data_IF_310443157056
#
_entry.id   IF_310443157056
#
_cell.length_a   1.000
_cell.length_b   1.000
_cell.length_c   1.000
_cell.angle_alpha   90.00
_cell.angle_beta   90.00
_cell.angle_gamma   90.00
#
_symmetry.space_group_name_H-M   'P 1'
#
loop_
_entity.id
_entity.type
_entity.pdbx_description
1 polymer ?
#
# COMPACT_ATOMS: atom_id res chain seq x y z
N UNK A 1 8.58 12.79 5.06
CA UNK A 1 9.70 13.17 4.36
C UNK A 1 8.88 12.75 2.82
N UNK A 2 9.13 13.76 1.57
CA UNK A 2 9.05 12.89 0.42
C UNK A 2 10.36 12.47 -0.68
N UNK A 3 10.35 11.55 -0.78
CA UNK A 3 11.87 10.93 -1.07
C UNK A 3 11.86 10.13 -2.36
N UNK A 4 12.81 10.23 -2.91
CA UNK A 4 12.65 8.81 -4.14
C UNK A 4 13.35 8.38 -4.57
N UNK A 5 13.30 7.21 -4.02
CA UNK A 5 14.11 5.57 -5.06
C UNK A 5 14.70 5.93 -6.14
N UNK A 6 15.78 6.54 -6.82
CA UNK A 6 16.08 6.10 -7.92
C UNK A 6 16.59 5.02 -9.02
N UNK A 7 17.15 4.27 -8.13
CA UNK A 7 17.86 3.01 -8.06
C UNK A 7 18.26 2.60 -6.74
N UNK A 8 18.46 1.02 -6.14
CA UNK A 8 18.56 0.58 -5.28
C UNK A 8 19.59 -1.10 -5.81
N UNK A 9 20.39 -1.13 -5.06
CA UNK A 9 21.15 -2.63 -4.79
C UNK A 9 21.19 -2.81 -3.48
N UNK A 10 21.14 -4.51 -3.63
CA UNK A 10 20.68 -5.10 -2.29
C UNK A 10 21.49 -6.32 -2.53
N UNK A 11 22.54 -6.46 -1.57
CA UNK A 11 22.79 -7.64 -1.29
C UNK A 11 23.00 -8.43 -0.11
N UNK A 12 23.26 -9.59 0.48
CA UNK A 12 23.25 -10.40 1.26
C UNK A 12 24.29 -11.62 1.30
N UNK A 13 25.16 -12.25 1.81
CA UNK A 13 25.74 -13.23 1.53
C UNK A 13 24.90 -14.40 2.88
N UNK A 14 24.31 -13.70 4.11
CA UNK A 14 23.65 -14.64 4.81
C UNK A 14 24.46 -14.42 6.18
N UNK A 15 24.75 -13.40 6.35
CA UNK A 15 25.81 -12.69 8.00
C UNK A 15 25.83 -11.30 7.76
N UNK A 16 26.67 -11.11 6.40
CA UNK A 16 26.50 -9.20 6.26
C UNK A 16 25.48 -8.83 4.83
N UNK A 17 24.90 -7.93 5.27
CA UNK A 17 24.50 -6.87 3.96
C UNK A 17 24.61 -5.68 3.54
N UNK A 18 24.19 -5.39 2.45
CA UNK A 18 25.23 -3.79 2.34
C UNK A 18 23.59 -4.00 0.81
N UNK A 19 22.80 -2.82 1.35
CA UNK A 19 21.88 -1.59 0.97
C UNK A 19 22.35 -0.50 0.31
N UNK A 20 22.29 -0.15 -1.28
CA UNK A 20 22.72 0.77 -1.64
C UNK A 20 21.61 1.36 -2.04
N UNK A 21 20.55 2.57 -1.62
CA UNK A 21 19.97 3.58 -2.16
C UNK A 21 20.23 4.84 -2.70
N UNK A 22 19.93 4.90 -3.82
CA UNK A 22 20.04 6.25 -4.79
C UNK A 22 18.67 7.42 -4.49
N UNK A 23 18.67 8.15 -3.76
CA UNK A 23 17.89 8.88 -3.15
C UNK A 23 17.28 10.18 -3.96
N UNK A 24 16.59 10.61 -3.92
CA UNK A 24 16.49 12.17 -5.18
C UNK A 24 15.14 13.12 -3.97
N UNK A 25 15.41 14.21 -3.96
CA UNK A 25 14.03 15.23 -3.20
C UNK A 25 12.62 14.50 -4.45
N UNK A 26 11.83 15.37 -4.27
CA UNK A 26 10.18 15.46 -4.79
C UNK A 26 10.77 16.33 -6.45
N UNK A 27 11.62 16.52 -6.72
CA UNK A 27 11.75 17.33 -8.16
C UNK A 27 13.07 17.03 -8.64
N UNK A 28 13.88 15.71 -8.51
CA UNK A 28 14.39 14.97 -8.72
C UNK A 28 15.69 15.72 -7.98
N UNK A 29 16.27 16.08 -7.54
CA UNK A 29 17.38 16.77 -7.57
C UNK A 29 18.46 16.43 -6.00
N UNK A 30 19.60 15.77 -5.88
CA UNK A 30 20.14 15.38 -4.98
C UNK A 30 19.85 15.88 -3.34
N UNK A 31 19.74 15.30 -2.41
CA UNK A 31 19.93 15.81 -1.38
C UNK A 31 20.68 16.62 -0.56
N UNK A 32 20.60 17.17 -0.54
CA UNK A 32 21.70 18.56 0.42
C UNK A 32 21.61 19.21 1.48
N UNK A 33 20.25 19.07 1.97
CA UNK A 33 19.51 19.69 3.25
C UNK A 33 20.43 18.79 4.49
N UNK A 34 21.11 19.01 4.98
CA UNK A 34 21.70 18.51 6.30
C UNK A 34 20.82 18.05 7.47
N UNK A 35 19.53 18.70 7.95
CA UNK A 35 18.32 18.08 8.30
C UNK A 35 18.15 17.08 8.01
N UNK A 36 18.07 16.87 6.61
CA UNK A 36 17.37 15.79 6.13
C UNK A 36 18.10 14.10 6.23
N UNK A 37 19.12 14.76 6.06
CA UNK A 37 20.71 13.34 5.60
C UNK A 37 20.77 12.90 7.19
N UNK A 38 20.69 14.06 8.40
CA UNK A 38 20.78 13.61 9.78
C UNK A 38 19.68 12.65 10.57
N UNK A 39 18.47 12.99 9.93
CA UNK A 39 17.05 12.32 10.12
C UNK A 39 17.13 11.12 9.59
N UNK A 40 17.25 11.07 8.67
CA UNK A 40 17.52 9.20 7.24
C UNK A 40 18.59 8.71 8.39
N UNK A 41 19.60 9.26 9.02
CA UNK A 41 20.56 8.34 9.20
C UNK A 41 20.11 7.97 10.76
N UNK A 42 19.75 9.40 11.79
CA UNK A 42 19.47 8.50 12.64
C UNK A 42 17.64 7.62 12.93
N UNK A 43 16.98 7.59 11.74
CA UNK A 43 16.13 6.43 11.53
C UNK A 43 16.95 5.15 11.50
N UNK A 44 17.13 5.03 10.28
CA UNK A 44 18.35 3.91 10.04
C UNK A 44 18.95 3.15 11.36
N UNK A 45 19.63 4.30 11.84
CA UNK A 45 20.55 3.97 13.02
C UNK A 45 19.69 3.25 14.30
N UNK A 46 18.77 4.27 14.53
CA UNK A 46 18.14 3.59 15.67
C UNK A 46 17.00 2.57 15.15
N UNK A 47 16.52 1.95 14.19
CA UNK A 47 15.90 1.09 13.71
C UNK A 47 16.69 -0.59 13.12
N UNK A 48 18.27 -0.36 14.02
CA UNK A 48 19.43 -1.47 13.45
C UNK A 48 19.65 -2.38 14.81
N UNK A 49 18.74 -1.81 16.02
CA UNK A 49 18.22 -2.04 17.38
C UNK A 49 17.07 -3.47 17.17
N UNK A 50 16.08 -3.44 15.74
CA UNK A 50 14.80 -4.52 15.45
C UNK A 50 15.40 -6.17 15.32
N UNK A 51 15.98 -6.01 16.61
CA UNK A 51 15.63 -8.14 16.50
C UNK A 51 14.21 -7.90 17.18
N UNK A 52 13.50 -9.06 16.02
CA UNK A 52 12.12 -9.21 16.20
C UNK A 52 11.97 -10.13 18.06
N UNK A 53 12.04 -9.23 19.09
CA UNK A 53 12.33 -9.57 20.27
C UNK A 53 10.90 -10.51 19.80
N UNK A 54 10.98 -12.16 20.22
CA UNK A 54 10.23 -12.71 21.26
C UNK A 54 10.21 -12.58 22.42
N UNK A 55 8.61 -11.78 23.21
CA UNK A 55 8.42 -11.78 24.06
C UNK A 55 9.14 -10.20 25.11
N UNK A 56 7.89 -9.56 25.45
CA UNK A 56 8.25 -8.49 26.76
C UNK A 56 9.39 -8.41 27.23
N UNK A 57 9.80 -7.19 26.81
CA UNK A 57 10.75 -6.06 27.36
C UNK A 57 10.45 -4.96 28.38
N UNK A 58 10.74 -5.15 29.89
CA UNK A 58 9.68 -4.11 30.99
C UNK A 58 10.87 -2.58 30.51
N UNK A 59 9.85 -1.87 29.75
CA UNK A 59 10.08 -0.09 29.42
C UNK A 59 9.08 0.47 29.83
N UNK A 60 8.90 1.48 30.55
CA UNK A 60 8.04 2.47 30.51
C UNK A 60 7.15 3.10 28.98
N UNK A 61 6.20 2.23 29.32
CA UNK A 61 5.36 2.44 27.93
C UNK A 61 4.77 3.92 27.90
N UNK A 62 4.94 4.40 26.56
CA UNK A 62 4.23 5.73 26.27
C UNK A 62 2.80 5.31 26.72
N UNK A 63 2.43 6.28 27.04
CA UNK A 63 0.75 6.18 27.38
C UNK A 63 -0.18 5.99 26.55
N UNK A 64 -0.91 5.30 26.89
CA UNK A 64 -1.64 4.51 26.16
C UNK A 64 -2.78 5.39 24.77
N UNK A 65 -2.25 5.90 23.69
CA UNK A 65 -2.36 7.25 23.02
C UNK A 65 -3.61 6.71 22.26
N UNK A 66 -3.97 5.30 21.68
CA UNK A 66 -4.97 4.85 21.35
C UNK A 66 -5.22 3.65 21.33
N UNK A 67 -6.69 3.27 20.88
CA UNK A 67 -6.94 1.73 20.14
C UNK A 67 -6.70 1.58 19.02
N UNK A 68 -6.43 0.46 18.43
CA UNK A 68 -6.36 0.05 17.30
C UNK A 68 -7.14 -1.25 16.55
N UNK A 69 -8.04 -0.72 15.57
CA UNK A 69 -8.77 -1.54 15.10
C UNK A 69 -8.59 -1.95 13.54
N UNK A 70 -8.61 -3.06 13.51
CA UNK A 70 -7.95 -4.21 12.41
C UNK A 70 -9.24 -4.83 11.88
N UNK A 71 -9.42 -4.46 10.58
CA UNK A 71 -11.07 -5.00 9.93
C UNK A 71 -10.22 -5.32 8.57
N UNK A 72 -11.23 -6.75 8.32
CA UNK A 72 -10.90 -7.45 6.93
C UNK A 72 -11.68 -8.09 6.36
N UNK A 73 -12.63 -7.96 5.28
CA UNK A 73 -13.60 -9.08 4.73
C UNK A 73 -13.94 -8.19 3.29
N UNK A 74 -14.94 -9.06 2.76
CA UNK A 74 -15.75 -8.94 1.63
C UNK A 74 -16.48 -7.41 1.29
N UNK A 75 -15.46 -6.21 0.72
CA UNK A 75 -15.85 -4.80 -0.45
C UNK A 75 -16.89 -4.64 -0.42
N UNK A 76 -18.10 -3.74 -0.24
CA UNK A 76 -18.89 -3.76 -1.06
C UNK A 76 -19.08 -2.08 -1.17
N UNK A 77 -20.34 -1.38 -1.95
CA UNK A 77 -20.47 -0.51 -1.67
C UNK A 77 -21.22 0.29 -0.30
N UNK A 78 -20.89 1.10 -0.03
CA UNK A 78 -21.47 1.84 1.67
C UNK A 78 -20.76 1.57 2.89
N UNK A 79 -19.78 -0.01 2.61
CA UNK A 79 -19.30 -0.41 3.77
C UNK A 79 -18.34 0.48 4.74
N UNK A 80 -17.32 1.23 4.45
CA UNK A 80 -16.74 2.10 4.97
C UNK A 80 -17.57 3.05 5.68
N UNK A 81 -19.01 3.61 4.94
CA UNK A 81 -19.65 4.52 5.31
C UNK A 81 -20.22 3.62 6.62
N UNK A 82 -21.07 2.75 6.34
CA UNK A 82 -21.45 1.78 8.00
C UNK A 82 -20.76 1.51 9.27
N UNK A 83 -19.36 1.58 8.90
CA UNK A 83 -18.02 1.45 9.58
C UNK A 83 -17.92 2.77 10.38
N UNK A 84 -18.17 3.59 9.58
CA UNK A 84 -17.97 4.98 10.36
C UNK A 84 -18.80 5.38 10.93
N UNK A 85 -20.20 5.19 11.19
CA UNK A 85 -21.47 5.07 11.70
C UNK A 85 -21.50 4.63 12.52
N UNK A 86 -20.86 3.29 12.92
CA UNK A 86 -20.95 2.47 14.09
C UNK A 86 -19.37 3.08 14.96
N UNK A 87 -18.38 3.27 14.76
CA UNK A 87 -17.51 4.33 15.15
C UNK A 87 -18.16 5.50 16.02
N UNK A 88 -18.87 6.49 14.85
CA UNK A 88 -19.41 7.52 15.80
C UNK A 88 -20.33 7.37 16.35
N UNK A 89 -21.65 6.52 16.54
CA UNK A 89 -22.42 6.16 17.08
C UNK A 89 -21.94 5.50 19.17
N UNK A 90 -20.67 4.63 18.55
CA UNK A 90 -19.88 4.71 19.99
C UNK A 90 -19.24 5.43 20.32
N UNK A 91 -19.18 6.90 19.84
CA UNK A 91 -18.45 7.94 20.14
C UNK A 91 -16.85 7.15 20.38
N UNK A 92 -16.72 6.85 19.18
CA UNK A 92 -14.92 6.55 19.10
C UNK A 92 -14.41 7.61 18.41
N UNK A 93 -13.75 8.47 18.88
CA UNK A 93 -13.06 9.30 17.69
C UNK A 93 -12.09 8.92 16.72
N UNK A 94 -12.04 9.32 15.58
CA UNK A 94 -11.10 8.28 14.60
C UNK A 94 -10.10 9.11 14.45
N UNK A 95 -8.61 8.99 14.57
CA UNK A 95 -7.21 9.54 15.12
C UNK A 95 -6.57 9.63 14.07
N UNK A 96 -6.72 8.36 13.51
CA UNK A 96 -5.69 8.11 12.38
C UNK A 96 -6.60 6.61 11.81
N UNK A 97 -6.32 6.36 10.15
CA UNK A 97 -7.51 5.29 9.12
C UNK A 97 -6.21 5.16 8.29
N UNK A 98 -6.16 4.20 7.66
CA UNK A 98 -5.77 3.61 6.86
C UNK A 98 -6.62 2.24 5.76
N UNK A 99 -7.25 2.66 4.84
CA UNK A 99 -8.05 1.64 4.20
C UNK A 99 -8.12 1.18 2.84
N UNK A 100 -7.47 0.09 2.48
CA UNK A 100 -7.58 -0.45 1.14
C UNK A 100 -8.45 -1.25 0.56
N UNK A 101 -8.92 -1.17 -0.88
CA UNK A 101 -9.65 -2.18 -1.35
C UNK A 101 -9.13 -2.89 -2.39
N UNK A 102 -9.10 -4.40 -2.43
CA UNK A 102 -8.70 -4.87 -3.84
C UNK A 102 -8.96 -6.26 -4.48
N UNK A 103 -9.26 -6.63 -5.47
CA UNK A 103 -10.15 -7.99 -5.43
C UNK A 103 -11.42 -8.08 -4.89
N UNK A 104 -12.30 -7.39 -4.56
CA UNK A 104 -13.20 -7.17 -3.72
C UNK A 104 -13.23 -7.84 -2.47
N UNK A 105 -12.38 -7.41 -2.15
CA UNK A 105 -11.65 -7.42 -0.41
C UNK A 105 -11.46 -6.07 0.18
N UNK A 106 -11.72 -6.11 1.33
CA UNK A 106 -11.13 -4.89 2.02
C UNK A 106 -10.47 -5.00 3.16
N UNK A 107 -9.51 -4.19 3.78
CA UNK A 107 -8.92 -4.00 4.95
C UNK A 107 -8.54 -2.43 5.47
N UNK A 108 -8.86 -2.38 6.48
CA UNK A 108 -8.50 -1.44 7.40
C UNK A 108 -7.55 -1.38 8.62
N UNK A 109 -6.54 -0.35 8.58
CA UNK A 109 -6.23 -0.25 10.53
C UNK A 109 -6.93 1.45 11.22
N UNK A 110 -7.33 1.03 12.02
CA UNK A 110 -8.14 2.69 12.26
C UNK A 110 -7.61 2.65 13.85
N UNK A 111 -7.12 3.84 14.46
CA UNK A 111 -6.64 4.35 15.66
C UNK A 111 -7.71 5.16 16.50
N UNK A 112 -8.44 4.51 17.30
CA UNK A 112 -9.51 5.66 17.98
C UNK A 112 -9.23 6.12 19.03
N UNK A 113 -9.97 6.92 19.77
CA UNK A 113 -9.82 7.51 21.28
C UNK A 113 -11.07 7.33 21.53
N UNK A 114 -11.47 7.14 22.62
CA UNK A 114 -12.28 7.98 23.65
C UNK A 114 -12.93 9.36 23.38
N UNK A 115 -13.77 9.73 22.86
CA UNK A 115 -14.31 11.13 22.78
C UNK A 115 -14.45 11.96 23.84
N UNK A 116 -15.01 11.09 25.52
CA UNK A 116 -15.26 12.16 25.80
C UNK A 116 -13.47 12.23 27.40
N UNK A 117 -12.67 11.77 26.36
CA UNK A 117 -11.78 11.11 27.55
C UNK A 117 -10.37 11.67 26.50
N UNK A 118 -10.50 11.22 25.42
CA UNK A 118 -9.24 11.59 24.95
C UNK A 118 -8.56 10.45 24.57
N UNK A 119 -8.10 9.16 25.42
CA UNK A 119 -7.42 8.27 25.50
C UNK A 119 -7.60 7.03 24.88
N UNK A 120 -6.84 6.04 25.21
CA UNK A 120 -7.29 4.88 24.26
C UNK A 120 -8.61 4.33 24.75
N UNK A 121 -9.23 3.66 24.59
CA UNK A 121 -10.48 2.72 25.18
C UNK A 121 -10.16 1.55 25.68
N UNK A 122 -10.21 1.42 26.72
CA UNK A 122 -9.46 0.53 27.69
C UNK A 122 -10.66 -0.59 28.23
N UNK A 123 -11.56 0.01 28.30
CA UNK A 123 -12.80 -1.10 29.10
C UNK A 123 -13.26 -2.06 28.23
N UNK A 124 -12.86 -3.54 28.51
CA UNK A 124 -13.49 -4.47 27.96
C UNK A 124 -14.40 -5.34 27.72
N UNK A 125 -15.60 -4.63 28.20
CA UNK A 125 -17.04 -4.53 27.35
C UNK A 125 -16.69 -3.59 27.02
N UNK A 126 -16.83 -2.12 26.52
CA UNK A 126 -16.85 -1.35 25.68
C UNK A 126 -16.29 -1.94 24.49
N UNK A 127 -15.18 -2.86 24.50
CA UNK A 127 -14.46 -2.86 23.49
C UNK A 127 -14.93 -4.12 22.82
N UNK A 128 -15.81 -5.31 23.78
CA UNK A 128 -16.24 -6.35 23.25
C UNK A 128 -17.93 -5.71 22.50
N UNK A 129 -18.34 -5.05 22.81
CA UNK A 129 -19.40 -4.19 21.90
C UNK A 129 -18.54 -3.53 20.50
N UNK A 130 -18.13 -2.47 20.56
CA UNK A 130 -17.40 -2.12 19.56
C UNK A 130 -16.94 -3.50 18.40
N UNK A 131 -16.13 -4.84 18.86
CA UNK A 131 -15.96 -5.59 18.28
C UNK A 131 -17.14 -6.50 17.40
N UNK A 132 -18.00 -6.54 18.84
CA UNK A 132 -19.38 -7.08 17.88
C UNK A 132 -20.29 -6.32 16.99
N UNK A 133 -20.34 -5.28 17.18
CA UNK A 133 -21.14 -4.53 16.34
C UNK A 133 -20.26 -4.46 14.84
N UNK A 134 -18.98 -4.01 14.86
CA UNK A 134 -18.22 -4.10 13.20
C UNK A 134 -18.16 -5.08 13.10
N UNK A 135 -18.26 -6.70 13.64
CA UNK A 135 -17.96 -7.74 13.23
C UNK A 135 -19.11 -8.14 12.47
N UNK A 136 -20.72 -7.88 12.27
CA UNK A 136 -22.07 -7.50 12.08
C UNK A 136 -22.08 -6.67 10.74
N UNK A 137 -21.20 -5.57 10.93
CA UNK A 137 -21.29 -4.76 9.91
C UNK A 137 -20.07 -5.53 8.47
N UNK A 138 -19.45 -6.17 8.63
CA UNK A 138 -18.41 -6.54 7.50
C UNK A 138 -18.25 -8.50 7.64
N UNK A 139 -19.58 -9.05 8.06
CA UNK A 139 -20.24 -9.76 7.87
C UNK A 139 -22.02 -9.86 6.56
N UNK A 140 -21.90 -8.69 6.81
CA UNK A 140 -23.48 -8.31 5.71
C UNK A 140 -24.11 -9.36 6.08
N UNK A 141 -25.43 -9.83 5.20
CA UNK A 141 -26.50 -10.53 5.10
C UNK A 141 -26.09 -12.12 4.74
N UNK A 142 -24.77 -12.98 4.03
CA UNK A 142 -24.91 -13.46 3.25
C UNK A 142 -23.04 -14.35 3.52
N UNK A 143 -22.31 -13.95 4.67
CA UNK A 143 -20.86 -14.38 4.44
C UNK A 143 -20.35 -14.63 5.65
N UNK A 144 -20.47 -15.94 6.14
CA UNK A 144 -20.13 -16.53 7.69
C UNK A 144 -18.74 -16.68 7.51
N UNK A 145 -17.64 -16.49 6.76
CA UNK A 145 -16.18 -17.05 6.77
C UNK A 145 -15.65 -16.09 6.67
N UNK A 146 -15.58 -14.46 6.57
CA UNK A 146 -14.32 -13.96 6.27
C UNK A 146 -14.31 -12.52 6.67
N UNK A 147 -15.21 -11.97 7.17
CA UNK A 147 -15.20 -10.62 8.22
C UNK A 147 -13.76 -11.26 9.77
N UNK A 148 -13.25 -10.17 9.91
CA UNK A 148 -12.45 -10.68 10.78
C UNK A 148 -12.30 -8.74 11.44
N UNK A 149 -12.80 -8.82 12.75
CA UNK A 149 -12.21 -7.38 13.58
C UNK A 149 -11.40 -8.17 14.76
N UNK A 150 -10.23 -7.66 14.61
CA UNK A 150 -9.07 -7.73 15.50
C UNK A 150 -8.41 -6.12 16.55
N UNK A 151 -8.76 -6.53 18.16
CA UNK A 151 -8.62 -5.26 18.44
C UNK A 151 -6.96 -5.49 19.43
N UNK A 152 -6.10 -4.66 18.74
CA UNK A 152 -5.13 -4.87 19.20
C UNK A 152 -4.36 -3.66 20.20
N UNK A 153 -3.49 -3.65 21.49
CA UNK A 153 -3.24 -2.96 22.10
C UNK A 153 -1.68 -2.09 21.78
N UNK A 154 -1.71 -0.80 21.85
CA UNK A 154 -0.46 0.05 21.15
C UNK A 154 0.93 -0.31 21.03
N UNK A 155 1.50 -0.73 19.68
CA UNK A 155 2.73 -1.09 19.37
C UNK A 155 2.73 -0.22 18.49
N UNK A 156 4.17 0.15 18.06
CA UNK A 156 4.82 0.86 17.14
C UNK A 156 4.45 -0.17 15.74
N UNK A 157 3.65 -0.23 15.62
CA UNK A 157 3.61 -0.88 14.14
C UNK A 157 2.80 -0.51 12.94
N UNK A 158 3.84 0.03 12.07
CA UNK A 158 3.79 0.71 10.41
C UNK A 158 2.51 0.25 10.01
N UNK A 159 1.58 0.99 9.87
CA UNK A 159 0.04 0.97 9.23
C UNK A 159 -0.03 -0.07 7.97
N UNK A 160 0.93 0.81 7.44
CA UNK A 160 1.18 -0.12 5.88
C UNK A 160 1.36 -1.18 5.52
N UNK A 161 2.49 -1.86 6.71
CA UNK A 161 2.85 -3.02 6.84
C UNK A 161 1.88 -3.87 7.36
N UNK A 162 1.00 -3.21 7.96
CA UNK A 162 -0.23 -4.33 9.09
C UNK A 162 -0.88 -4.28 7.77
N UNK A 163 -1.21 -3.56 6.83
CA UNK A 163 -2.49 -3.77 6.12
C UNK A 163 -2.14 -4.76 4.84
N UNK A 164 -0.46 -4.97 4.57
CA UNK A 164 0.27 -5.86 3.72
C UNK A 164 -0.15 -6.90 4.37
N UNK A 165 -0.46 -7.51 5.55
CA UNK A 165 -0.20 -8.86 6.53
C UNK A 165 -1.65 -9.11 6.48
N UNK A 166 -2.77 -8.25 6.48
CA UNK A 166 -3.99 -8.10 6.78
C UNK A 166 -4.98 -8.46 5.03
N UNK A 167 -4.28 -8.14 4.31
CA UNK A 167 -4.53 -8.42 2.78
C UNK A 167 -4.31 -9.55 2.47
N UNK A 168 -2.48 -9.90 2.87
CA UNK A 168 -2.60 -11.21 2.49
C UNK A 168 -3.19 -12.19 3.34
N UNK A 169 -3.08 -12.40 4.33
CA UNK A 169 -3.96 -13.08 5.12
C UNK A 169 -5.46 -13.52 4.80
N UNK A 170 -5.81 -12.23 4.13
CA UNK A 170 -7.35 -12.17 3.77
C UNK A 170 -7.29 -12.74 2.00
N UNK A 171 -6.54 -13.21 1.22
CA UNK A 171 -5.80 -14.00 -0.33
C UNK A 171 -6.69 -13.07 -0.76
N UNK A 172 -6.40 -11.60 -0.60
CA UNK A 172 -6.69 -10.47 -1.96
C UNK A 172 -5.98 -10.58 -3.07
N UNK A 173 -4.51 -11.53 -3.35
CA UNK A 173 -4.54 -12.26 -4.57
C UNK A 173 -5.16 -13.21 -5.57
N UNK A 174 -5.92 -13.71 -4.11
CA UNK A 174 -7.07 -14.99 -5.32
C UNK A 174 -7.79 -13.93 -6.50
N UNK A 175 -7.59 -13.71 -7.82
CA UNK A 175 -8.40 -13.43 -9.24
C UNK A 175 -9.61 -14.37 -9.06
N UNK A 176 -10.76 -13.80 -8.59
CA UNK A 176 -12.54 -14.05 -8.51
C UNK A 176 -12.36 -14.53 -10.05
N UNK A 177 -12.08 -15.22 -11.25
CA UNK A 177 -12.64 -15.59 -12.55
C UNK A 177 -13.84 -15.61 -12.73
N UNK A 178 -14.42 -13.93 -12.97
CA UNK A 178 -15.56 -13.57 -13.81
C UNK A 178 -15.90 -14.23 -14.59
N UNK A 179 -16.52 -15.38 -14.38
CA UNK A 179 -17.10 -15.92 -16.02
C UNK A 179 -17.54 -15.48 -17.02
N UNK A 180 -16.92 -14.70 -18.00
CA UNK A 180 -17.76 -14.30 -19.40
C UNK A 180 -17.16 -12.71 -19.60
N UNK A 181 -16.00 -12.06 -18.59
CA UNK A 181 -15.64 -10.99 -19.08
C UNK A 181 -14.03 -11.01 -18.75
N UNK A 182 -13.58 -11.69 -19.39
CA UNK A 182 -11.90 -11.28 -20.63
C UNK A 182 -12.08 -9.74 -20.69
N UNK A 183 -12.47 -8.64 -20.23
CA UNK A 183 -12.10 -7.39 -20.65
C UNK A 183 -10.78 -7.61 -20.82
N UNK A 184 -10.88 -7.13 -22.29
CA UNK A 184 -9.43 -7.09 -22.97
C UNK A 184 -8.81 -5.98 -22.97
N UNK A 185 -8.65 -5.47 -21.32
CA UNK A 185 -7.71 -4.61 -21.09
C UNK A 185 -6.30 -4.92 -21.61
N UNK A 186 -6.07 -5.32 -23.00
CA UNK A 186 -4.87 -4.86 -23.70
C UNK A 186 -4.57 -3.64 -23.02
N UNK A 187 -3.97 -3.58 -22.32
CA UNK A 187 -3.03 -2.19 -21.99
C UNK A 187 -1.70 -2.29 -21.02
N UNK A 188 -1.20 -1.64 -21.56
CA UNK A 188 0.52 -1.62 -21.11
C UNK A 188 0.38 -0.86 -19.52
N UNK A 189 -0.52 -1.31 -18.67
CA UNK A 189 -0.38 -0.70 -17.45
C UNK A 189 -0.23 -2.04 -16.17
N UNK A 190 -0.64 -3.04 -16.85
CA UNK A 190 -0.41 -4.73 -15.91
C UNK A 190 0.99 -5.11 -15.16
N UNK A 191 1.11 -5.28 -14.18
CA UNK A 191 2.41 -5.18 -13.80
C UNK A 191 3.01 -7.33 -14.63
N UNK A 192 4.07 -6.73 -14.83
CA UNK A 192 4.64 -8.35 -15.48
C UNK A 192 5.28 -8.83 -14.52
N UNK A 193 5.16 -10.16 -14.15
CA UNK A 193 5.99 -10.72 -12.92
C UNK A 193 6.79 -11.97 -13.76
N UNK A 194 7.49 -12.19 -13.82
CA UNK A 194 8.41 -13.30 -14.40
C UNK A 194 9.30 -14.36 -13.35
N UNK A 195 9.92 -14.97 -13.25
CA UNK A 195 10.43 -16.08 -12.32
C UNK A 195 11.50 -17.30 -13.07
N UNK A 196 12.15 -17.30 -12.78
CA UNK A 196 13.46 -18.02 -13.54
C UNK A 196 14.10 -18.36 -12.17
N UNK A 197 14.23 -19.99 -12.24
CA UNK A 197 15.33 -20.66 -10.99
C UNK A 197 16.60 -20.62 -12.27
N UNK A 198 17.25 -20.64 -11.46
CA UNK A 198 19.06 -20.01 -11.45
C UNK A 198 19.27 -21.48 -10.99
N UNK A 199 20.18 -22.55 -11.89
CA UNK A 199 20.95 -24.00 -11.07
C UNK A 199 20.74 -23.73 -9.75
N UNK A 200 19.55 -24.37 -9.15
CA UNK A 200 19.25 -25.13 -7.72
C UNK A 200 19.57 -23.93 -6.54
N UNK A 201 20.16 -22.77 -6.63
CA UNK A 201 20.60 -22.15 -5.52
C UNK A 201 19.37 -20.47 -5.54
N UNK A 202 18.96 -20.48 -6.64
CA UNK A 202 18.34 -19.44 -6.44
C UNK A 202 16.98 -19.46 -7.11
N UNK A 203 15.72 -18.69 -6.58
CA UNK A 203 14.50 -17.98 -7.98
C UNK A 203 15.16 -16.78 -8.05
N UNK A 204 14.89 -16.34 -9.07
CA UNK A 204 14.93 -14.63 -10.02
C UNK A 204 13.70 -14.01 -10.22
N UNK A 205 13.13 -13.28 -9.51
CA UNK A 205 12.40 -12.59 -9.77
C UNK A 205 12.81 -11.27 -10.98
N UNK A 206 12.05 -11.18 -11.90
CA UNK A 206 11.77 -9.81 -12.62
C UNK A 206 10.44 -9.08 -12.72
N UNK A 207 10.63 -7.94 -11.89
CA UNK A 207 9.19 -7.27 -12.16
C UNK A 207 9.03 -6.27 -13.03
N UNK A 208 8.76 -5.58 -14.04
CA UNK A 208 8.05 -4.54 -14.83
C UNK A 208 6.49 -4.30 -14.07
N UNK A 209 6.62 -2.73 -13.78
CA UNK A 209 5.17 -2.05 -13.20
C UNK A 209 5.24 -0.54 -13.92
N UNK A 210 4.36 0.22 -13.37
CA UNK A 210 4.23 1.61 -13.95
C UNK A 210 4.77 1.91 -12.32
N UNK A 211 5.84 2.85 -12.51
CA UNK A 211 6.67 3.43 -11.10
C UNK A 211 5.65 4.00 -10.40
N UNK A 212 5.32 4.09 -8.76
CA UNK A 212 5.08 4.77 -8.22
C UNK A 212 5.59 4.46 -6.84
N UNK A 213 5.03 5.83 -5.95
CA UNK A 213 5.61 5.74 -4.37
C UNK A 213 5.19 4.72 -3.51
N UNK A 214 5.81 3.84 -3.02
CA UNK A 214 6.18 2.62 -2.33
C UNK A 214 5.81 1.35 -3.06
N UNK A 215 6.55 1.36 -4.03
CA UNK A 215 6.30 0.21 -5.02
C UNK A 215 7.60 -1.06 -4.66
N UNK A 216 8.49 -0.25 -4.43
CA UNK A 216 9.83 -1.51 -3.48
C UNK A 216 9.37 -2.02 -2.50
N UNK A 217 9.08 -1.12 -1.51
CA UNK A 217 8.27 -1.41 0.22
C UNK A 217 7.00 -2.54 -0.37
N UNK A 218 5.74 -2.24 -1.17
CA UNK A 218 4.95 -2.99 -1.31
C UNK A 218 5.73 -4.66 -1.59
N UNK A 219 6.38 -4.53 -2.66
CA UNK A 219 7.04 -5.88 -3.29
C UNK A 219 8.09 -6.59 -1.91
N UNK A 220 8.97 -6.09 -1.30
CA UNK A 220 9.58 -6.30 -0.12
C UNK A 220 8.82 -7.13 0.80
N UNK A 221 7.61 -6.28 1.37
CA UNK A 221 6.58 -6.83 2.45
C UNK A 221 6.02 -8.23 1.90
N UNK A 222 5.55 -8.18 0.71
CA UNK A 222 5.16 -9.36 -0.15
C UNK A 222 6.13 -10.53 0.07
N UNK A 223 7.38 -10.07 -0.27
CA UNK A 223 8.46 -11.46 -0.31
C UNK A 223 8.65 -12.00 1.32
N UNK A 224 8.02 -11.11 2.27
CA UNK A 224 8.74 -11.13 3.62
C UNK A 224 7.31 -12.03 4.15
N UNK A 225 6.08 -11.38 3.58
CA UNK A 225 4.89 -12.26 4.22
C UNK A 225 4.91 -13.71 3.10
N UNK A 226 5.58 -13.99 2.28
CA UNK A 226 5.81 -14.82 2.03
C UNK A 226 6.90 -15.64 2.07
N UNK A 227 7.51 -15.78 3.19
CA UNK A 227 8.69 -15.74 3.79
C UNK A 227 9.90 -16.54 3.09
N UNK A 228 10.12 -15.39 1.70
CA UNK A 228 11.00 -15.59 1.08
C UNK A 228 12.13 -14.18 1.46
N UNK A 229 13.65 -14.82 1.33
CA UNK A 229 14.68 -13.60 1.43
C UNK A 229 15.03 -13.05 0.82
N UNK A 230 15.46 -11.77 0.47
CA UNK A 230 16.43 -11.19 -0.27
C UNK A 230 17.67 -11.20 -0.31
N UNK A 231 18.68 -12.15 -0.91
CA UNK A 231 19.97 -12.10 -1.35
C UNK A 231 20.62 -11.33 -2.01
N UNK A 232 20.42 -10.90 -3.53
CA UNK A 232 20.48 -9.72 -4.75
C UNK A 232 19.22 -9.18 -4.78
N UNK A 233 19.33 -7.71 -4.47
CA UNK A 233 18.73 -6.92 -5.49
C UNK A 233 18.71 -5.79 -6.29
N UNK A 234 18.51 -5.45 -7.34
CA UNK A 234 18.41 -4.31 -8.15
C UNK A 234 17.01 -3.75 -8.56
N UNK A 235 17.14 -2.37 -8.16
CA UNK A 235 16.21 -1.40 -8.33
C UNK A 235 16.13 -0.28 -9.71
N UNK A 236 15.88 -0.44 -10.42
CA UNK A 236 15.92 1.12 -11.21
C UNK A 236 14.53 1.65 -11.76
N UNK A 237 14.13 2.40 -11.35
CA UNK A 237 12.88 3.67 -11.82
C UNK A 237 13.40 4.16 -13.22
N UNK A 238 12.77 4.05 -14.28
CA UNK A 238 12.56 4.82 -15.28
C UNK A 238 11.80 6.12 -15.33
N UNK A 239 11.34 6.88 -16.06
CA UNK A 239 10.13 8.11 -16.02
C UNK A 239 9.15 7.64 -15.88
N UNK A 240 8.53 6.44 -16.18
CA UNK A 240 7.02 5.63 -16.56
C UNK A 240 7.17 4.61 -15.42
N UNK A 241 8.14 3.49 -16.00
CA UNK A 241 8.50 2.59 -15.61
C UNK A 241 9.58 2.31 -14.39
N UNK A 242 8.92 1.37 -13.36
CA UNK A 242 10.15 0.53 -12.74
C UNK A 242 10.39 -0.94 -13.37
N UNK A 243 11.69 -1.23 -13.20
CA UNK A 243 11.89 -2.51 -13.59
C UNK A 243 12.56 -3.04 -12.14
N UNK A 244 12.76 -3.94 -11.40
CA UNK A 244 13.41 -4.55 -10.29
C UNK A 244 13.29 -5.79 -10.84
N UNK A 245 14.87 -7.11 -10.10
CA UNK A 245 14.95 -8.07 -10.33
C UNK A 245 15.56 -8.12 -8.64
N UNK A 246 14.68 -9.38 -8.65
CA UNK A 246 15.67 -10.09 -6.70
C UNK A 246 15.86 -11.35 -6.92
N UNK A 247 17.00 -11.81 -6.44
CA UNK A 247 17.36 -12.98 -6.19
C UNK A 247 16.82 -13.67 -5.16
N UNK A 248 15.91 -14.49 -4.65
CA UNK A 248 15.27 -14.88 -3.58
C UNK A 248 15.49 -16.39 -2.97
N UNK A 249 15.20 -16.90 -1.90
CA UNK A 249 15.41 -18.19 -1.48
C UNK A 249 14.40 -17.85 -0.46
N UNK A 250 13.13 -19.26 -0.46
CA UNK A 250 12.59 -19.34 1.34
C UNK A 250 13.18 -19.25 1.99
N UNK A 251 12.48 -19.35 3.47
CA UNK A 251 13.28 -19.12 4.44
C UNK A 251 13.90 -20.44 5.09
N UNK A 252 13.72 -21.93 4.19
CA UNK A 252 14.09 -23.27 4.40
C UNK A 252 15.47 -23.33 3.92
N UNK A 253 15.73 -22.35 2.86
CA UNK A 253 17.02 -21.94 1.80
C UNK A 253 16.77 -22.69 0.25
N UNK A 254 15.66 -23.12 0.02
CA UNK A 254 15.11 -23.63 -0.98
C UNK A 254 14.23 -22.89 -2.16
N UNK A 255 15.00 -22.71 -3.36
CA UNK A 255 14.14 -21.87 -4.43
C UNK A 255 12.56 -22.13 -4.40
N UNK A 256 11.83 -21.56 -5.14
CA UNK A 256 10.72 -22.50 -5.71
C UNK A 256 10.57 -23.36 -6.70
N UNK A 257 9.96 -24.12 -5.88
CA UNK A 257 10.14 -25.93 -6.10
C UNK A 257 8.80 -26.40 -7.30
N UNK A 258 7.57 -26.05 -6.90
CA UNK A 258 6.55 -26.42 -7.48
C UNK A 258 5.98 -25.12 -8.38
N UNK A 259 4.80 -25.56 -9.31
CA UNK A 259 4.25 -24.72 -10.08
C UNK A 259 3.05 -23.71 -9.76
N UNK A 260 2.28 -24.23 -8.53
CA UNK A 260 1.43 -23.63 -7.60
C UNK A 260 2.27 -22.56 -6.42
N UNK A 261 3.43 -22.82 -6.23
CA UNK A 261 3.74 -22.09 -5.31
C UNK A 261 4.23 -21.28 -6.28
N UNK A 262 4.88 -21.50 -7.41
CA UNK A 262 5.35 -19.98 -8.40
C UNK A 262 4.07 -19.15 -8.75
N UNK A 263 2.97 -20.15 -9.70
CA UNK A 263 1.70 -18.85 -9.73
C UNK A 263 0.88 -18.24 -8.22
N UNK A 264 1.01 -18.60 -7.08
CA UNK A 264 0.90 -18.26 -5.74
C UNK A 264 1.86 -17.13 -5.59
N UNK A 265 3.28 -16.89 -5.96
CA UNK A 265 4.20 -15.77 -6.06
C UNK A 265 3.76 -14.63 -6.98
N UNK A 266 3.59 -14.94 -7.78
CA UNK A 266 3.17 -14.07 -9.03
C UNK A 266 2.08 -13.51 -8.69
N UNK A 267 1.15 -14.00 -8.45
CA UNK A 267 -0.31 -13.67 -7.76
C UNK A 267 -0.74 -12.94 -7.05
N UNK A 268 0.85 -13.04 -5.90
CA UNK A 268 0.66 -12.10 -4.52
C UNK A 268 1.20 -10.47 -4.96
N UNK A 269 3.05 -10.85 -5.96
CA UNK A 269 3.05 -9.93 -6.84
C UNK A 269 2.58 -8.86 -7.11
N UNK A 270 1.65 -9.08 -7.94
CA UNK A 270 0.76 -8.64 -8.88
C UNK A 270 -0.02 -7.80 -7.80
N UNK A 271 -0.71 -8.41 -6.94
CA UNK A 271 -1.44 -7.98 -5.96
C UNK A 271 -0.95 -6.90 -5.46
N UNK A 272 0.04 -7.06 -4.83
CA UNK A 272 0.98 -5.91 -4.01
C UNK A 272 0.80 -4.96 -4.92
N UNK A 273 1.23 -4.52 -6.07
CA UNK A 273 1.62 -3.97 -7.17
C UNK A 273 0.63 -3.14 -7.61
N UNK A 274 -0.74 -4.00 -7.60
CA UNK A 274 -2.10 -3.84 -8.34
C UNK A 274 -3.13 -2.25 -7.19
N UNK A 275 -2.61 -3.18 -5.45
CA UNK A 275 -3.32 -2.36 -4.40
C UNK A 275 -3.42 -0.94 -4.92
N UNK A 276 -2.29 -0.21 -4.64
CA UNK A 276 -2.03 1.33 -4.59
C UNK A 276 -1.63 1.58 -6.47
N UNK A 277 -1.98 0.98 -7.21
CA UNK A 277 -1.71 1.20 -8.10
C UNK A 277 -2.94 1.87 -9.00
N UNK A 278 -4.16 1.12 -8.81
CA UNK A 278 -5.31 1.90 -9.06
C UNK A 278 -5.48 2.97 -8.78
N UNK A 279 -5.75 3.78 -10.43
CA UNK A 279 -5.85 4.96 -10.60
C UNK A 279 -7.53 5.89 -10.31
N UNK A 280 -7.83 5.94 -9.06
CA UNK A 280 -9.11 6.56 -8.46
C UNK A 280 -8.18 8.18 -8.63
N UNK A 281 -9.46 9.18 -8.76
CA UNK A 281 -9.49 10.52 -8.62
C UNK A 281 -9.17 10.89 -6.51
N UNK A 282 -8.12 11.56 -6.78
CA UNK A 282 -7.54 11.50 -5.41
C UNK A 282 -7.99 13.29 -5.01
N UNK A 283 -8.78 13.10 -3.72
CA UNK A 283 -9.68 14.23 -3.18
C UNK A 283 -8.92 14.54 -2.11
N UNK A 284 -9.04 15.81 -1.30
CA UNK A 284 -7.89 16.30 -0.30
C UNK A 284 -9.04 16.39 0.41
N UNK A 285 -9.43 16.39 1.76
CA UNK A 285 -10.32 17.36 2.62
C UNK A 285 -9.25 17.44 3.79
N UNK A 286 -9.71 19.30 4.13
CA UNK A 286 -9.06 19.79 5.22
C UNK A 286 -10.22 20.53 5.70
N UNK A 287 -10.01 20.51 6.83
CA UNK A 287 -11.57 20.98 7.90
C UNK A 287 -10.99 21.10 9.47
N UNK A 288 -11.64 21.76 10.49
CA UNK A 288 -11.64 21.68 11.66
C UNK A 288 -12.45 19.96 12.06
N UNK A 289 -12.05 19.36 12.22
CA UNK A 289 -12.14 17.69 12.88
C UNK A 289 -13.49 17.95 14.06
N UNK A 290 -14.43 16.89 14.11
CA UNK A 290 -15.44 16.70 14.98
C UNK A 290 -15.86 15.27 14.79
N UNK A 291 -16.39 14.63 15.84
CA UNK A 291 -16.96 13.33 16.13
C UNK A 291 -17.70 13.30 14.99
N UNK A 292 -17.86 11.87 14.49
CA UNK A 292 -18.56 11.97 13.33
C UNK A 292 -18.15 12.72 11.85
N UNK A 293 -17.45 13.36 11.97
CA UNK A 293 -16.77 13.70 10.56
C UNK A 293 -16.70 13.04 9.46
N UNK A 294 -15.88 11.90 9.50
CA UNK A 294 -15.66 11.00 8.80
C UNK A 294 -16.83 10.36 8.24
N UNK A 295 -18.30 9.84 9.66
CA UNK A 295 -19.19 9.14 9.07
C UNK A 295 -20.17 9.75 7.80
N UNK A 296 -19.74 11.34 7.91
CA UNK A 296 -20.54 12.32 7.25
C UNK A 296 -19.94 12.28 5.84
N UNK A 297 -18.63 12.33 5.70
CA UNK A 297 -18.33 12.42 4.61
C UNK A 297 -18.13 11.31 3.80
N UNK A 298 -17.89 10.32 4.48
CA UNK A 298 -17.99 8.55 3.67
C UNK A 298 -19.45 8.56 3.40
N UNK A 299 -20.48 9.22 4.17
CA UNK A 299 -21.79 8.88 3.59
C UNK A 299 -22.18 9.80 2.35
N UNK A 300 -21.90 10.92 2.39
CA UNK A 300 -21.95 11.92 1.17
C UNK A 300 -21.40 10.71 -0.30
N UNK A 301 -20.23 10.56 -0.41
CA UNK A 301 -19.55 9.93 -1.22
C UNK A 301 -20.12 8.57 -1.26
N UNK A 302 -20.83 7.94 -0.65
CA UNK A 302 -21.92 6.73 -0.87
C UNK A 302 -23.18 7.15 -1.67
N UNK A 303 -23.61 8.07 -0.83
CA UNK A 303 -25.07 9.03 -1.40
C UNK A 303 -24.31 9.51 -3.21
N UNK A 304 -23.50 9.64 -3.34
CA UNK A 304 -23.08 9.94 -4.77
C UNK A 304 -22.38 8.84 -5.43
N UNK A 305 -22.76 8.18 -4.79
CA UNK A 305 -22.29 6.53 -5.97
C UNK A 305 -20.72 6.76 -6.58
N UNK A 306 -19.96 6.90 -5.10
CA UNK A 306 -18.86 6.89 -5.13
C UNK A 306 -18.01 5.41 -4.52
N UNK A 307 -17.13 4.92 -4.79
CA UNK A 307 -16.66 3.76 -4.25
C UNK A 307 -15.06 4.31 -3.96
N UNK A 308 -14.60 4.11 -2.47
CA UNK A 308 -13.38 4.49 -1.88
C UNK A 308 -12.43 3.20 -2.11
N UNK A 309 -11.00 3.87 -2.88
CA UNK A 309 -10.50 2.60 -3.28
C UNK A 309 -9.37 2.32 -2.22
N UNK A 310 -8.84 3.44 -1.88
CA UNK A 310 -8.00 3.93 -0.91
C UNK A 310 -8.15 5.38 -0.36
N UNK A 311 -8.18 5.12 1.67
CA UNK A 311 -8.19 6.13 2.10
C UNK A 311 -7.53 6.44 3.45
N UNK A 312 -6.68 7.68 3.85
CA UNK A 312 -5.74 7.94 4.40
C UNK A 312 -6.14 9.31 5.86
N UNK A 313 -6.70 8.66 6.75
CA UNK A 313 -7.23 9.51 7.91
C UNK A 313 -6.34 10.28 8.36
N UNK A 314 -6.44 11.41 8.71
CA UNK A 314 -5.55 12.02 10.13
C UNK A 314 -6.26 13.04 10.22
N UNK A 315 -6.20 12.84 12.03
CA UNK A 315 -6.40 14.29 12.62
C UNK A 315 -5.08 14.57 13.42
N UNK A 316 -4.86 15.90 13.66
CA UNK A 316 -4.07 16.77 13.83
C UNK A 316 -4.35 18.10 14.57
N UNK A 317 -3.93 18.40 15.66
CA UNK A 317 -4.36 19.81 16.17
C UNK A 317 -5.55 19.50 15.92
N UNK A 318 -6.72 19.12 16.32
CA UNK A 318 -8.17 19.70 15.69
C UNK A 318 -8.78 20.16 14.67
N UNK A 319 -7.96 19.49 13.10
CA UNK A 319 -7.45 19.67 12.41
C UNK A 319 -8.19 18.05 11.33
N UNK A 320 -9.06 17.71 10.57
CA UNK A 320 -8.92 16.59 9.74
C UNK A 320 -7.95 16.68 8.29
N UNK A 321 -7.04 15.95 8.27
CA UNK A 321 -6.77 16.04 6.93
C UNK A 321 -6.61 14.39 6.64
N UNK A 322 -7.47 14.41 5.61
CA UNK A 322 -7.88 13.16 4.87
C UNK A 322 -7.62 13.45 3.33
N UNK A 323 -7.36 11.93 3.21
CA UNK A 323 -6.48 12.04 1.65
C UNK A 323 -7.42 10.80 0.73
N UNK A 324 -8.84 10.58 0.08
CA UNK A 324 -9.20 9.71 -0.51
C UNK A 324 -9.01 9.45 -1.83
N UNK A 325 -8.72 8.42 -2.35
CA UNK A 325 -8.55 7.76 -3.42
C UNK A 325 -10.30 7.11 -4.11
N UNK A 326 -11.20 7.61 -5.24
CA UNK A 326 -12.24 7.23 -5.49
C UNK A 326 -12.41 6.86 -7.30
N UNK A 327 -13.34 6.14 -7.17
CA UNK A 327 -14.11 5.81 -8.70
C UNK A 327 -15.18 5.96 -8.82
N UNK A 328 -15.84 5.73 -9.23
CA UNK A 328 -17.34 4.98 -9.93
C UNK A 328 -17.93 4.33 -9.48
N UNK A 329 -18.61 3.33 -9.13
CA UNK A 329 -19.32 2.49 -8.68
C UNK A 329 -19.02 1.04 -9.74
N UNK A 330 -18.51 1.15 -10.90
CA UNK A 330 -17.66 0.55 -12.15
C UNK A 330 -16.60 0.36 -12.22
N UNK A 331 -15.58 1.03 -11.51
CA UNK A 331 -14.04 1.43 -10.92
C UNK A 331 -13.73 2.26 -12.37
N UNK A 332 -14.48 3.08 -12.76
CA UNK A 332 -14.37 4.15 -14.06
C UNK A 332 -14.06 5.04 -13.06
N UNK A 333 -13.05 6.66 -13.79
CA UNK A 333 -13.14 7.72 -13.72
C UNK A 333 -14.77 8.46 -12.81
N UNK A 334 -14.37 9.25 -12.06
CA UNK A 334 -15.93 10.06 -11.50
C UNK A 334 -16.27 10.95 -12.39
N UNK A 335 -17.22 11.21 -13.01
CA UNK A 335 -17.98 12.37 -13.57
C UNK A 335 -17.36 13.47 -12.88
N UNK A 336 -17.12 14.64 -13.66
CA UNK A 336 -16.33 16.08 -12.92
C UNK A 336 -17.96 17.05 -12.33
N UNK A 337 -18.88 16.65 -12.41
CA UNK A 337 -20.45 16.81 -12.13
C UNK A 337 -21.09 16.10 -10.67
N UNK A 338 -20.09 14.99 -10.36
CA UNK A 338 -20.61 14.14 -9.63
C UNK A 338 -19.61 14.87 -8.07
N UNK A 339 -18.47 15.76 -8.55
CA UNK A 339 -17.67 15.81 -7.76
C UNK A 339 -18.07 17.18 -7.46
N UNK A 340 -18.47 18.16 -8.08
CA UNK A 340 -18.80 19.36 -8.25
C UNK A 340 -20.60 19.54 -7.42
N UNK A 341 -21.07 18.54 -7.11
CA UNK A 341 -21.84 18.55 -6.07
C UNK A 341 -21.81 17.95 -5.05
N UNK A 342 -20.67 17.36 -5.04
CA UNK A 342 -19.73 16.90 -3.86
C UNK A 342 -19.57 17.51 -2.72
N UNK A 343 -18.48 18.86 -3.60
CA UNK A 343 -17.95 19.87 -3.32
C UNK A 343 -18.95 20.95 -2.55
N UNK A 344 -20.02 21.15 -3.27
CA UNK A 344 -21.02 22.03 -2.77
C UNK A 344 -21.75 21.01 -1.40
N UNK A 345 -21.36 20.02 -1.29
CA UNK A 345 -22.53 19.43 0.31
C UNK A 345 -21.25 19.86 1.46
N UNK A 346 -19.77 19.22 0.83
CA UNK A 346 -18.82 19.19 1.59
C UNK A 346 -18.10 20.87 1.77
N UNK A 347 -17.72 21.88 1.12
CA UNK A 347 -17.39 22.95 0.77
C UNK A 347 -15.98 23.05 0.09
N UNK A 348 -16.26 24.08 -0.75
CA UNK A 348 -15.37 24.09 -2.30
C UNK A 348 -13.91 24.26 -1.69
N UNK A 349 -13.83 25.09 -0.28
CA UNK A 349 -12.39 24.87 0.25
C UNK A 349 -12.14 23.95 1.68
N UNK A 350 -12.99 23.49 1.72
CA UNK A 350 -12.48 22.04 2.06
C UNK A 350 -12.04 20.86 1.66
N UNK A 351 -13.03 20.58 0.33
CA UNK A 351 -12.76 19.49 -0.38
C UNK A 351 -11.57 19.81 -1.61
N UNK A 352 -10.56 19.07 -1.59
CA UNK A 352 -9.77 20.12 -2.46
C UNK A 352 -9.57 18.62 -3.90
N UNK A 353 -9.64 18.78 -5.31
CA UNK A 353 -9.32 17.66 -6.50
C UNK A 353 -8.14 18.01 -6.32
N UNK A 354 -7.02 16.67 -6.63
CA UNK A 354 -5.39 16.94 -6.75
C UNK A 354 -5.62 16.00 -8.29
N UNK A 355 -5.41 17.02 -9.35
CA UNK A 355 -5.08 16.50 -10.47
C UNK A 355 -3.58 15.76 -10.52
N UNK A 356 -3.60 14.65 -11.04
CA UNK A 356 -2.25 13.95 -10.82
C UNK A 356 -1.88 14.79 -12.42
N UNK A 357 -1.06 15.13 -12.60
CA UNK A 357 0.05 15.85 -13.71
C UNK A 357 0.76 14.68 -14.50
N UNK A 358 0.35 13.43 -14.58
CA UNK A 358 1.15 12.69 -15.22
C UNK A 358 0.32 12.42 -16.66
N UNK A 359 -1.14 13.34 -16.66
CA UNK A 359 -2.21 13.79 -18.01
C UNK A 359 -2.23 14.70 -18.63
N UNK A 360 -1.29 15.09 -19.18
CA UNK A 360 -1.24 16.09 -20.17
C UNK A 360 -2.42 15.87 -21.10
N UNK A 361 -3.17 16.60 -21.83
CA UNK A 361 -3.46 16.40 -23.00
C UNK A 361 -2.70 16.15 -24.03
N UNK A 362 -2.62 15.00 -25.04
CA UNK A 362 -1.69 14.76 -26.42
C UNK A 362 -2.11 15.78 -27.30
N UNK A 363 -0.94 16.73 -27.30
CA UNK A 363 -1.33 17.66 -28.41
C UNK A 363 -1.42 16.96 -30.31
N UNK A 364 -2.55 17.77 -30.33
CA UNK A 364 -3.37 16.61 -31.60
C UNK A 364 -1.97 16.66 -33.01
N UNK A 365 -2.04 15.55 -33.00
CA UNK A 365 -1.68 14.88 -34.54
C UNK A 365 -1.05 15.56 -35.73
N UNK A 366 -0.11 16.22 -35.70
CA UNK A 366 0.64 16.84 -36.87
C UNK A 366 1.46 15.67 -37.51
N UNK A 367 0.72 15.04 -38.80
CA UNK A 367 1.26 14.39 -39.84
C UNK A 367 2.96 15.09 -40.26
N UNK A 368 4.07 14.53 -39.75
CA UNK A 368 4.95 15.07 -40.56
C UNK A 368 6.07 14.07 -40.64
N UNK A 369 6.07 13.29 -42.23
CA UNK A 369 6.98 12.90 -43.19
C UNK A 369 7.87 13.17 -42.90
N UNK A 370 8.67 12.48 -42.37
CA UNK A 370 10.89 12.18 -43.02
C UNK A 370 11.31 11.83 -42.15
N UNK A 371 12.35 10.90 -42.06
CA UNK A 371 13.76 10.58 -41.59
C UNK A 371 13.94 9.51 -40.92
N UNK A 372 14.28 8.24 -41.87
CA UNK A 372 14.93 7.34 -41.13
C UNK A 372 16.56 7.85 -40.78
N UNK A 373 17.12 7.48 -39.55
CA UNK A 373 18.50 7.18 -39.54
C UNK A 373 18.86 6.70 -37.92
N UNK A 374 19.88 5.79 -37.91
CA UNK A 374 20.71 5.06 -37.02
C UNK A 374 19.81 3.69 -36.34
N UNK A 375 20.27 2.37 -36.89
CA UNK A 375 20.04 1.63 -35.81
C UNK A 375 21.58 1.42 -35.71
N UNK A 376 21.59 0.53 -34.80
CA UNK A 376 22.68 -0.43 -33.87
C UNK A 376 23.26 0.67 -32.50
N UNK A 377 23.03 0.60 -31.59
CA UNK A 377 23.74 0.73 -30.75
C UNK A 377 23.23 -0.07 -29.46
N UNK A 378 22.40 -1.18 -28.65
CA UNK A 378 22.41 -2.13 -27.19
C UNK A 378 23.01 -3.37 -27.87
N UNK A 379 24.52 -3.34 -28.04
CA UNK A 379 24.61 -5.23 -27.69
C UNK A 379 24.33 -5.31 -26.34
N UNK A 380 23.46 -6.00 -25.62
CA UNK A 380 23.52 -6.85 -24.48
C UNK A 380 24.84 -7.02 -23.48
N UNK A 381 24.68 -6.49 -22.88
CA UNK A 381 26.21 -6.90 -21.65
C UNK A 381 25.27 -7.78 -20.61
N UNK A 382 24.87 -8.72 -20.45
CA UNK A 382 24.82 -9.68 -19.54
C UNK A 382 25.94 -9.83 -18.80
N UNK A 383 25.37 -9.79 -17.72
CA UNK A 383 26.61 -9.69 -16.38
C UNK A 383 27.12 -11.20 -16.25
N UNK A 384 27.70 -11.64 -17.11
CA UNK A 384 28.86 -12.51 -16.54
C UNK A 384 30.37 -12.09 -16.99
N UNK A 385 30.66 -11.90 -15.12
CA UNK A 385 31.92 -11.58 -14.84
C UNK A 385 31.17 -10.51 -13.29
N UNK A 386 31.02 -11.46 -12.05
CA UNK A 386 31.86 -11.25 -10.92
C UNK A 386 32.14 -12.48 -10.36
N UNK A 387 33.54 -13.22 -10.47
CA UNK A 387 33.75 -14.37 -9.98
C UNK A 387 33.22 -14.37 -8.58
N UNK A 388 32.57 -15.33 -8.19
CA UNK A 388 32.10 -15.96 -6.95
C UNK A 388 33.84 -15.87 -5.96
N UNK A 389 33.54 -15.22 -5.00
CA UNK A 389 34.52 -15.84 -4.15
C UNK A 389 34.12 -17.28 -3.51
N UNK A 390 34.43 -17.79 -3.78
CA UNK A 390 34.44 -19.44 -3.12
C UNK A 390 34.67 -19.29 -2.24
N UNK A 391 33.90 -19.65 -0.51
CA UNK A 391 33.77 -19.87 0.90
C UNK A 391 35.07 -21.64 0.42
N UNK A 392 35.98 -21.43 1.12
CA UNK A 392 36.94 -22.46 1.71
C UNK A 392 36.42 -23.74 2.55
N UNK A 393 35.95 -24.77 2.01
CA UNK A 393 36.63 -25.73 2.76
C UNK A 393 36.85 -26.91 1.76
#
# INVERSE_FOLDING_TARGET
MNLTITKAYISSDGGWFMDVFNVVDNDGNKIRDKEVMDYIQSRIETSAGFVPSRRGSVGVMPAEEHTSIELAGTDRPGLLSEVCAVLADLHCNVVNAEIWTHNARAAAVVHVTDDSMGCAISDPKRLSTIKELLCNVLKGSDDLKTAKTTLSAPGVMHRERRLHQIMFADRDYERVEKAGVRAVEEGSSRPQVTLLNIEKDYTVITMRSKDRPKLLFDIVCTLTDMQYVVFHGMVNTGRIEAYQEFYIRHVDGLPISSEAERVRVIQCLEAAIERRASEGLELELFTDDRLGLLSDITRIFRENSLCIRRALISTKSGKAKDTFYVTDVTGNLVDPKIIDSIRAQIGHTALQVKRNSSLAPKPPHQETTMGHFFGNLFKARTFQNFKLIRSYS
#
